data_IF_716860428365
#
_entry.id   IF_716860428365
#
_cell.length_a   1.000
_cell.length_b   1.000
_cell.length_c   1.000
_cell.angle_alpha   90.00
_cell.angle_beta   90.00
_cell.angle_gamma   90.00
#
_symmetry.space_group_name_H-M   'P 1'
#
loop_
_entity.id
_entity.type
_entity.pdbx_description
1 polymer ?
#
# COMPACT_ATOMS: atom_id res chain seq x y z
N UNK A 1 4.57 25.20 22.25
CA UNK A 1 3.69 25.18 22.32
C UNK A 1 2.91 25.54 21.74
N UNK A 2 1.82 25.06 20.59
CA UNK A 2 0.77 25.52 19.36
C UNK A 2 -0.42 26.10 20.71
N UNK A 3 -0.65 26.90 20.68
CA UNK A 3 -2.15 27.70 21.15
C UNK A 3 -2.87 27.19 20.82
N UNK A 4 -3.92 26.73 21.75
CA UNK A 4 -6.11 26.53 21.23
C UNK A 4 -6.15 26.96 19.81
N UNK A 5 -5.92 28.55 20.10
CA UNK A 5 -6.40 29.64 18.77
C UNK A 5 -5.75 29.08 17.76
N UNK A 6 -4.58 28.71 18.19
CA UNK A 6 -3.76 28.37 16.49
C UNK A 6 -4.24 26.82 16.31
N UNK A 7 -4.51 26.10 17.08
CA UNK A 7 -5.16 24.47 16.24
C UNK A 7 -6.42 24.78 16.47
N UNK A 8 -7.48 26.14 16.63
CA UNK A 8 -9.03 25.87 16.25
C UNK A 8 -8.60 27.06 14.68
N UNK A 9 -7.85 27.59 15.01
CA UNK A 9 -7.83 28.04 12.88
C UNK A 9 -7.09 27.45 12.04
N UNK A 10 -6.39 26.78 12.39
CA UNK A 10 -5.73 25.46 11.57
C UNK A 10 -6.63 24.46 11.17
N UNK A 11 -7.58 24.10 12.17
CA UNK A 11 -8.50 23.12 12.11
C UNK A 11 -9.81 23.66 10.90
N UNK A 12 -10.48 24.95 11.42
CA UNK A 12 -10.93 26.21 10.35
C UNK A 12 -10.63 25.62 9.03
N UNK A 13 -9.31 26.21 8.56
CA UNK A 13 -8.54 26.44 7.18
C UNK A 13 -8.94 24.84 6.58
N UNK A 14 -8.41 23.95 7.85
CA UNK A 14 -8.55 21.93 7.37
C UNK A 14 -9.47 21.71 6.57
N UNK A 15 -10.91 22.51 7.63
CA UNK A 15 -12.27 22.15 7.04
C UNK A 15 -12.72 22.46 5.98
N UNK A 16 -12.16 24.14 5.53
CA UNK A 16 -13.04 24.75 4.51
C UNK A 16 -11.97 23.81 3.00
N UNK A 17 -10.40 23.92 3.86
CA UNK A 17 -10.32 22.83 2.02
C UNK A 17 -10.94 21.25 1.94
N UNK A 18 -10.95 20.75 2.58
CA UNK A 18 -12.28 19.50 2.54
C UNK A 18 -13.21 19.25 2.25
N UNK A 19 -14.17 21.08 2.41
CA UNK A 19 -15.41 21.16 1.75
C UNK A 19 -15.35 21.49 -0.07
N UNK A 20 -14.49 22.14 0.09
CA UNK A 20 -13.88 22.70 -1.20
C UNK A 20 -13.53 21.76 -2.19
N UNK A 21 -12.41 21.01 -1.85
CA UNK A 21 -12.33 19.65 -2.91
C UNK A 21 -13.32 18.66 -2.45
N UNK A 22 -14.21 18.07 -1.86
CA UNK A 22 -15.53 17.64 -1.79
C UNK A 22 -16.28 18.16 -2.46
N UNK A 23 -16.46 19.75 -3.16
CA UNK A 23 -17.79 19.98 -3.87
C UNK A 23 -16.69 20.00 -5.66
N UNK A 24 -15.68 19.98 -5.95
CA UNK A 24 -14.93 20.09 -6.87
C UNK A 24 -14.91 18.65 -7.21
N UNK A 25 -14.50 17.49 -6.18
CA UNK A 25 -15.04 15.79 -6.79
C UNK A 25 -15.79 15.71 -7.00
N UNK A 26 -16.89 16.18 -6.13
CA UNK A 26 -18.31 15.61 -6.68
C UNK A 26 -18.61 16.13 -8.13
N UNK A 27 -18.94 17.17 -8.18
CA UNK A 27 -18.62 18.35 -9.52
C UNK A 27 -18.02 17.43 -10.86
N UNK A 28 -17.04 17.16 -10.34
CA UNK A 28 -16.46 16.28 -11.46
C UNK A 28 -16.69 15.17 -12.11
N UNK A 29 -16.86 14.29 -10.52
CA UNK A 29 -17.61 12.50 -10.87
C UNK A 29 -18.85 12.69 -11.37
N UNK A 30 -19.80 13.80 -11.10
CA UNK A 30 -20.78 13.77 -12.04
C UNK A 30 -21.21 14.28 -12.78
N UNK A 31 -20.09 14.95 -13.43
CA UNK A 31 -20.33 16.17 -14.70
C UNK A 31 -20.42 15.00 -15.65
N UNK A 32 -21.34 15.74 -17.11
CA UNK A 32 -21.05 14.39 -18.26
C UNK A 32 -19.90 14.24 -18.63
N UNK A 33 -19.28 14.96 -18.75
CA UNK A 33 -18.08 15.17 -19.83
C UNK A 33 -16.52 14.50 -19.17
N UNK A 34 -16.95 14.58 -17.59
CA UNK A 34 -15.17 14.12 -16.92
C UNK A 34 -15.89 12.87 -15.90
N UNK A 35 -16.97 12.62 -15.46
CA UNK A 35 -17.13 11.49 -14.79
C UNK A 35 -17.27 10.11 -15.13
N UNK A 36 -17.18 9.06 -14.33
CA UNK A 36 -16.98 7.76 -14.42
C UNK A 36 -18.81 7.16 -14.93
N UNK A 37 -18.40 6.02 -15.89
CA UNK A 37 -19.68 5.94 -16.29
C UNK A 37 -20.73 5.50 -15.41
N UNK A 38 -19.94 4.59 -14.21
CA UNK A 38 -20.68 3.89 -13.24
C UNK A 38 -21.21 4.71 -11.88
N UNK A 39 -20.42 6.06 -11.93
CA UNK A 39 -21.42 7.12 -11.63
C UNK A 39 -22.33 7.86 -11.65
N UNK A 40 -22.19 7.90 -13.17
CA UNK A 40 -23.48 8.67 -14.38
C UNK A 40 -24.71 8.00 -13.78
N UNK A 41 -24.38 6.69 -14.17
CA UNK A 41 -25.12 5.81 -13.82
C UNK A 41 -25.94 5.67 -12.72
N UNK A 42 -25.67 5.64 -11.88
CA UNK A 42 -25.86 6.18 -10.55
C UNK A 42 -26.43 6.86 -9.82
N UNK A 43 -26.34 8.29 -10.70
CA UNK A 43 -27.16 9.57 -10.62
C UNK A 43 -28.59 9.43 -10.84
N UNK A 44 -28.45 9.16 -11.78
CA UNK A 44 -30.69 8.18 -12.13
C UNK A 44 -30.90 7.85 -11.50
N UNK A 45 -30.56 6.87 -10.03
CA UNK A 45 -31.41 6.71 -9.38
C UNK A 45 -31.05 7.67 -8.28
N UNK A 46 -30.85 8.44 -7.72
CA UNK A 46 -30.41 9.08 -6.72
C UNK A 46 -31.89 9.98 -6.40
N UNK A 47 -32.04 10.34 -5.51
CA UNK A 47 -33.64 11.25 -5.16
C UNK A 47 -32.79 12.56 -4.89
N UNK A 48 -31.86 13.41 -5.54
CA UNK A 48 -31.34 14.46 -5.00
C UNK A 48 -30.20 14.71 -6.65
N UNK A 49 -29.85 15.89 -6.38
CA UNK A 49 -28.71 15.85 -7.69
C UNK A 49 -27.52 16.46 -7.04
N UNK A 50 -26.80 15.76 -7.30
CA UNK A 50 -25.20 15.85 -6.40
C UNK A 50 -24.58 17.04 -6.68
N UNK A 51 -24.91 17.87 -7.88
CA UNK A 51 -24.11 18.79 -8.87
C UNK A 51 -24.73 19.96 -8.20
N UNK A 52 -25.72 20.00 -7.16
CA UNK A 52 -26.51 21.08 -6.88
C UNK A 52 -26.66 21.32 -5.64
N UNK A 53 -26.64 19.62 -4.58
CA UNK A 53 -26.82 19.71 -3.62
C UNK A 53 -25.88 19.23 -2.47
N UNK A 54 -24.66 19.01 -3.23
CA UNK A 54 -23.59 18.35 -2.43
C UNK A 54 -22.87 19.62 -2.27
N UNK A 55 -22.55 20.11 -1.19
CA UNK A 55 -21.78 21.73 -1.30
C UNK A 55 -20.70 21.39 -0.17
N UNK A 56 -20.56 20.79 0.90
CA UNK A 56 -19.43 19.95 1.83
C UNK A 56 -19.36 18.61 1.86
N UNK A 57 -18.59 18.49 2.97
CA UNK A 57 -17.99 17.20 3.39
C UNK A 57 -19.14 16.59 3.83
N UNK A 58 -20.03 17.03 4.88
CA UNK A 58 -21.42 16.59 5.57
C UNK A 58 -22.03 16.20 4.40
N UNK A 59 -22.51 16.86 3.71
CA UNK A 59 -23.47 16.59 2.23
C UNK A 59 -23.49 14.94 1.98
N UNK A 60 -22.13 14.61 1.95
CA UNK A 60 -22.04 13.18 1.36
C UNK A 60 -22.69 12.09 2.08
N UNK A 61 -22.98 12.55 3.10
CA UNK A 61 -24.24 11.40 4.13
C UNK A 61 -25.60 11.64 3.07
N UNK A 62 -25.27 12.26 2.44
CA UNK A 62 -27.27 12.14 1.08
C UNK A 62 -26.77 10.77 0.78
N UNK A 63 -25.92 10.48 0.06
CA UNK A 63 -25.61 9.29 -0.95
C UNK A 63 -25.26 7.97 -0.12
N UNK A 64 -26.51 6.93 -0.59
CA UNK A 64 -26.15 5.74 -0.17
C UNK A 64 -25.27 5.31 0.31
N UNK A 65 -24.85 4.28 1.47
CA UNK A 65 -23.66 3.48 1.54
C UNK A 65 -23.12 2.74 0.15
N UNK A 66 -21.51 2.95 0.28
CA UNK A 66 -21.27 1.96 -0.84
C UNK A 66 -21.26 0.64 -0.83
N UNK A 67 -21.84 0.24 -1.56
CA UNK A 67 -21.57 -1.56 -1.72
C UNK A 67 -20.35 -2.14 -2.44
N UNK A 68 -19.59 -2.98 -1.64
CA UNK A 68 -17.88 -3.84 -1.75
C UNK A 68 -18.52 -4.21 -3.27
N UNK A 69 -19.45 -5.48 -3.20
CA UNK A 69 -19.80 -5.78 -4.06
C UNK A 69 -20.07 -5.18 -6.12
N UNK A 70 -20.17 -3.67 -5.99
CA UNK A 70 -19.88 -3.61 -7.23
C UNK A 70 -18.78 -3.11 -7.28
N UNK A 71 -18.15 -3.29 -6.67
CA UNK A 71 -16.05 -3.57 -7.43
C UNK A 71 -15.74 -5.05 -7.92
N UNK A 72 -16.74 -6.17 -7.92
CA UNK A 72 -16.51 -7.18 -8.43
C UNK A 72 -16.94 -7.55 -9.69
N UNK A 73 -15.67 -8.18 -10.61
CA UNK A 73 -16.15 -8.29 -12.06
C UNK A 73 -15.98 -7.35 -13.19
N UNK A 74 -16.60 -7.72 -14.43
CA UNK A 74 -16.05 -6.07 -15.29
C UNK A 74 -17.31 -5.52 -15.46
N UNK A 75 -17.15 -4.47 -16.53
CA UNK A 75 -16.48 -3.68 -17.26
C UNK A 75 -15.62 -3.11 -16.39
N UNK A 76 -14.29 -3.12 -15.84
CA UNK A 76 -13.29 -2.36 -15.13
C UNK A 76 -13.54 -1.26 -15.53
N UNK A 77 -13.46 -0.68 -16.82
CA UNK A 77 -13.63 0.56 -17.91
C UNK A 77 -14.70 1.92 -17.04
N UNK A 78 -16.07 0.75 -16.11
CA UNK A 78 -16.88 1.69 -16.00
C UNK A 78 -16.78 2.51 -14.53
N UNK A 79 -15.23 2.35 -14.16
CA UNK A 79 -14.78 2.88 -12.62
C UNK A 79 -13.57 3.79 -13.50
N UNK A 80 -13.44 4.10 -14.87
CA UNK A 80 -12.48 5.06 -15.74
C UNK A 80 -13.37 6.33 -15.64
N UNK A 81 -13.24 7.26 -14.71
CA UNK A 81 -13.81 8.44 -15.22
C UNK A 81 -12.64 9.38 -17.02
N UNK A 82 -14.36 9.55 -17.54
CA UNK A 82 -13.90 10.37 -18.73
C UNK A 82 -12.91 11.29 -19.13
N UNK A 83 -12.50 12.23 -18.11
CA UNK A 83 -11.80 13.16 -17.91
C UNK A 83 -10.29 12.61 -17.97
N UNK A 84 -10.43 10.99 -17.60
CA UNK A 84 -8.64 10.42 -17.42
C UNK A 84 -8.96 10.06 -18.64
N UNK A 85 -9.37 9.67 -19.36
CA UNK A 85 -9.62 8.58 -20.64
C UNK A 85 -8.20 9.13 -21.52
N UNK A 86 -7.71 7.98 -21.68
CA UNK A 86 -6.05 8.12 -22.37
C UNK A 86 -5.09 7.91 -21.69
N UNK A 87 -5.14 8.21 -19.90
CA UNK A 87 -4.27 8.21 -18.82
C UNK A 87 -3.85 6.59 -18.91
N UNK A 88 -2.41 6.25 -18.39
CA UNK A 88 -2.20 4.54 -17.90
C UNK A 88 -2.84 4.40 -16.76
N UNK A 89 -3.51 3.37 -16.98
CA UNK A 89 -4.60 3.04 -15.71
C UNK A 89 -4.26 1.58 -15.16
N UNK A 90 -4.12 1.31 -13.97
CA UNK A 90 -3.83 -0.24 -13.26
C UNK A 90 -5.18 -0.59 -12.52
N UNK A 91 -4.76 -1.99 -12.72
CA UNK A 91 -6.04 -2.54 -11.94
C UNK A 91 -5.42 -3.52 -10.65
N UNK A 92 -5.68 -3.25 -9.41
CA UNK A 92 -5.59 -3.95 -8.35
C UNK A 92 -6.68 -4.49 -7.67
N UNK A 93 -6.54 -5.59 -7.60
CA UNK A 93 -7.32 -6.86 -6.87
C UNK A 93 -7.07 -7.19 -5.66
N UNK A 94 -8.16 -7.53 -4.95
CA UNK A 94 -8.09 -8.17 -3.55
C UNK A 94 -7.93 -9.98 -3.56
N UNK A 95 -7.79 -10.76 -2.71
CA UNK A 95 -7.41 -11.77 -3.11
C UNK A 95 -8.54 -12.93 -3.53
N UNK A 96 -9.26 -12.50 -3.67
CA UNK A 96 -10.34 -13.16 -3.99
C UNK A 96 -10.59 -14.59 -3.29
N UNK A 97 -10.93 -13.96 -1.80
CA UNK A 97 -11.15 -15.54 -0.90
C UNK A 97 -12.48 -15.80 -0.78
N UNK A 98 -13.19 -14.74 -1.48
CA UNK A 98 -14.78 -15.07 -0.89
C UNK A 98 -15.16 -15.05 -2.86
N UNK A 99 -14.82 -15.21 -3.57
CA UNK A 99 -15.42 -14.82 -4.89
C UNK A 99 -14.67 -14.27 -5.89
N UNK A 100 -15.14 -14.28 -7.32
CA UNK A 100 -14.41 -13.00 -7.77
C UNK A 100 -13.95 -11.79 -7.37
N UNK A 101 -12.58 -11.41 -7.27
CA UNK A 101 -11.67 -10.44 -6.34
C UNK A 101 -12.19 -9.09 -7.04
N UNK A 102 -12.09 -8.34 -5.58
CA UNK A 102 -12.93 -6.91 -5.92
C UNK A 102 -11.61 -6.09 -6.73
N UNK A 103 -12.09 -5.44 -7.78
CA UNK A 103 -10.65 -4.58 -8.71
C UNK A 103 -10.81 -2.91 -8.13
N UNK A 104 -10.32 -2.56 -8.66
CA UNK A 104 -9.81 -0.98 -8.13
C UNK A 104 -9.12 -0.65 -9.15
N UNK A 105 -9.91 0.34 -9.93
CA UNK A 105 -9.04 1.22 -11.09
C UNK A 105 -8.04 2.30 -10.23
N UNK A 106 -6.98 2.50 -10.59
CA UNK A 106 -6.31 3.49 -10.00
C UNK A 106 -5.08 3.78 -11.30
N UNK A 107 -5.06 5.33 -11.08
CA UNK A 107 -4.06 5.98 -11.99
C UNK A 107 -2.92 6.45 -11.32
N UNK A 108 -3.08 7.45 -10.35
CA UNK A 108 -1.57 7.84 -10.05
C UNK A 108 -1.72 8.08 -8.53
N UNK A 109 -2.98 7.89 -7.74
CA UNK A 109 -2.59 7.76 -6.29
C UNK A 109 -1.55 6.89 -5.01
N UNK A 110 -1.51 6.14 -5.94
CA UNK A 110 -0.54 5.50 -4.95
C UNK A 110 0.57 5.75 -5.19
N UNK A 111 1.32 6.93 -6.24
CA UNK A 111 2.83 7.49 -6.56
C UNK A 111 2.10 8.45 -5.53
N UNK A 112 1.70 9.32 -5.11
CA UNK A 112 1.57 10.59 -4.32
C UNK A 112 1.50 10.23 -3.21
N UNK A 113 0.65 8.71 -2.78
CA UNK A 113 0.78 8.67 -1.44
C UNK A 113 2.22 8.18 -1.17
N UNK A 114 2.49 7.63 -1.86
CA UNK A 114 4.52 7.16 -1.23
C UNK A 114 5.22 8.15 -1.53
N UNK A 115 5.05 8.81 -2.45
CA UNK A 115 6.22 10.78 -2.15
C UNK A 115 5.97 11.28 -1.02
N UNK A 116 4.69 11.21 -0.34
CA UNK A 116 4.48 12.29 0.54
C UNK A 116 4.53 11.30 1.44
N UNK A 117 4.38 9.69 1.54
CA UNK A 117 5.27 8.61 2.88
C UNK A 117 6.77 8.76 2.84
N UNK A 118 7.21 9.11 1.68
CA UNK A 118 8.48 9.06 1.83
C UNK A 118 9.39 10.42 2.75
N UNK A 119 8.29 11.20 3.03
CA UNK A 119 9.36 12.71 3.45
C UNK A 119 9.03 12.13 4.78
N UNK A 120 8.07 11.15 5.44
CA UNK A 120 8.04 10.97 6.79
C UNK A 120 9.52 9.54 7.17
N UNK A 121 10.00 9.17 6.23
CA UNK A 121 11.43 7.87 6.49
C UNK A 121 12.49 8.80 6.89
N UNK A 122 12.79 8.57 7.81
CA UNK A 122 14.30 9.09 8.27
C UNK A 122 15.23 8.62 7.27
N UNK A 123 16.45 9.45 6.81
CA UNK A 123 17.17 9.34 6.14
C UNK A 123 18.56 8.30 6.51
N UNK A 124 18.76 8.28 7.69
CA UNK A 124 19.73 7.84 8.80
C UNK A 124 19.24 6.33 7.92
N UNK A 125 18.11 5.41 8.21
CA UNK A 125 17.72 4.33 8.06
C UNK A 125 16.77 3.90 6.63
N UNK A 126 16.38 5.16 5.94
CA UNK A 126 16.19 4.54 4.71
C UNK A 126 17.04 5.62 3.68
N UNK A 127 18.02 5.64 3.38
CA UNK A 127 18.80 6.39 2.30
C UNK A 127 18.72 6.68 1.42
N UNK A 128 18.48 8.01 0.74
CA UNK A 128 18.55 8.23 -0.42
C UNK A 128 19.59 7.70 -1.01
N UNK A 129 19.03 7.07 -2.66
CA UNK A 129 19.72 6.18 -3.79
C UNK A 129 20.15 4.85 -3.41
N UNK A 130 19.45 4.27 -1.75
CA UNK A 130 19.73 2.96 -1.53
C UNK A 130 18.96 1.81 -2.34
N UNK A 131 19.61 0.51 -2.29
CA UNK A 131 18.47 -0.10 -3.44
C UNK A 131 17.56 -0.90 -2.30
N UNK A 132 16.64 -1.80 -2.64
CA UNK A 132 15.17 -2.02 -1.69
C UNK A 132 15.18 -3.54 -2.36
N UNK A 133 14.54 -4.04 -0.95
CA UNK A 133 13.72 -5.37 -1.37
C UNK A 133 12.49 -5.33 -1.20
N UNK A 134 11.76 -5.71 -2.31
CA UNK A 134 10.22 -6.22 -1.09
C UNK A 134 10.24 -7.81 -1.56
N UNK A 135 9.87 -7.93 -0.12
CA UNK A 135 9.51 -9.32 0.12
C UNK A 135 7.84 -9.30 0.36
N UNK A 136 7.43 -9.15 -0.15
CA UNK A 136 5.80 -9.27 -0.47
C UNK A 136 5.00 -9.68 -1.24
N UNK A 137 3.76 -9.54 -1.32
CA UNK A 137 2.61 -10.05 -2.61
C UNK A 137 3.28 -9.13 -3.21
N UNK A 138 3.06 -10.46 -4.69
CA UNK A 138 3.19 -9.45 -6.32
C UNK A 138 2.46 -9.44 -6.75
N UNK A 139 2.17 -10.04 -8.20
CA UNK A 139 1.03 -9.40 -9.16
C UNK A 139 0.54 -8.27 -9.00
N UNK A 140 -1.00 -8.60 -9.31
CA UNK A 140 -2.32 -7.39 -9.77
C UNK A 140 -2.11 -6.75 -7.75
N UNK A 141 -1.05 -6.13 -7.01
CA UNK A 141 -1.13 -5.83 -5.93
C UNK A 141 -0.62 -3.89 -6.02
N UNK A 142 -1.76 -3.12 -5.27
CA UNK A 142 -1.20 -1.83 -5.06
C UNK A 142 0.31 -1.90 -4.27
N UNK A 143 0.67 -2.38 -3.31
CA UNK A 143 1.74 -2.36 -2.40
C UNK A 143 2.87 -2.36 -3.26
N UNK A 144 3.23 -3.41 -4.28
CA UNK A 144 4.11 -4.26 -4.82
C UNK A 144 4.56 -2.22 -5.85
N UNK A 145 3.38 -2.22 -6.75
CA UNK A 145 4.12 -0.70 -7.46
C UNK A 145 4.16 0.52 -6.43
N UNK A 146 3.44 0.37 -5.66
CA UNK A 146 4.25 1.66 -4.70
C UNK A 146 5.73 1.72 -3.83
N UNK A 147 5.77 0.35 -3.46
CA UNK A 147 7.17 0.61 -2.49
C UNK A 147 8.14 0.97 -3.87
N UNK A 148 7.71 -0.10 -5.15
CA UNK A 148 8.73 -0.24 -6.07
C UNK A 148 9.11 1.43 -6.51
N UNK A 149 7.52 2.19 -6.58
CA UNK A 149 7.77 3.72 -7.05
C UNK A 149 8.41 4.33 -5.94
N UNK A 150 8.01 4.39 -4.30
CA UNK A 150 8.61 4.84 -3.33
C UNK A 150 10.30 4.45 -3.19
N UNK A 151 10.98 3.30 -3.62
CA UNK A 151 12.21 3.44 -4.21
C UNK A 151 12.91 4.22 -5.06
N UNK A 152 12.14 4.07 -6.59
CA UNK A 152 12.92 4.93 -7.54
C UNK A 152 12.78 6.76 -7.47
N UNK A 153 11.65 6.73 -6.58
CA UNK A 153 11.31 8.12 -6.14
C UNK A 153 12.34 8.88 -5.18
N UNK A 154 13.10 7.60 -4.31
CA UNK A 154 14.39 8.11 -3.52
C UNK A 154 15.52 7.67 -3.84
N UNK A 155 15.92 7.78 -5.48
CA UNK A 155 16.52 7.44 -6.12
C UNK A 155 17.64 5.82 -6.07
N UNK A 156 17.00 4.68 -6.01
CA UNK A 156 16.64 3.36 -5.38
C UNK A 156 17.20 2.25 -6.81
N UNK A 157 16.88 1.55 -6.50
CA UNK A 157 16.93 -0.06 -7.19
C UNK A 157 16.09 -0.83 -6.98
N UNK A 158 14.77 -1.34 -6.81
CA UNK A 158 13.86 -1.66 -6.21
C UNK A 158 13.77 -3.82 -6.81
N UNK A 159 14.23 -4.25 -6.18
CA UNK A 159 14.19 -5.99 -6.02
C UNK A 159 12.99 -6.21 -5.56
N UNK A 160 12.39 -7.13 -6.36
CA UNK A 160 11.15 -7.94 -5.89
C UNK A 160 11.25 -9.52 -5.92
N UNK A 161 10.49 -10.30 -4.99
CA UNK A 161 10.47 -11.74 -5.03
C UNK A 161 9.30 -12.39 -5.27
N UNK A 162 8.90 -13.27 -6.42
CA UNK A 162 7.33 -13.87 -6.90
C UNK A 162 6.94 -14.58 -5.36
N UNK A 163 5.86 -13.85 -5.14
CA UNK A 163 4.76 -14.28 -4.24
C UNK A 163 3.68 -14.12 -4.38
N UNK A 164 2.82 -14.87 -4.66
CA UNK A 164 1.37 -15.39 -5.29
C UNK A 164 0.46 -15.59 -3.91
N UNK A 165 -0.06 -14.64 -3.19
CA UNK A 165 -1.28 -14.71 -1.86
C UNK A 165 -2.18 -15.52 -2.57
N UNK A 166 -2.71 -15.57 -3.71
CA UNK A 166 -3.93 -16.67 -4.36
C UNK A 166 -3.36 -17.87 -3.74
N UNK A 167 -2.43 -18.59 -3.98
CA UNK A 167 -1.72 -19.67 -4.09
C UNK A 167 -1.81 -20.07 -2.67
N UNK A 168 -0.68 -19.01 -1.87
CA UNK A 168 -1.20 -19.66 -0.59
C UNK A 168 -2.42 -19.76 0.00
N UNK A 169 -3.28 -18.83 -0.14
CA UNK A 169 -4.68 -18.99 0.44
C UNK A 169 -5.05 -20.68 -0.63
N UNK A 170 -4.98 -20.90 -1.78
CA UNK A 170 -5.27 -22.49 -2.32
C UNK A 170 -4.29 -23.63 -1.32
N UNK A 171 -3.41 -23.07 -1.12
CA UNK A 171 -2.71 -24.01 -0.38
C UNK A 171 -3.39 -24.50 1.18
N UNK A 172 -3.97 -23.35 1.85
CA UNK A 172 -4.54 -23.57 3.13
C UNK A 172 -5.86 -24.01 3.12
N UNK A 173 -6.48 -23.34 2.25
CA UNK A 173 -8.24 -24.50 1.84
C UNK A 173 -8.16 -25.15 1.30
N UNK A 174 -7.03 -26.13 0.81
CA UNK A 174 -6.72 -27.33 0.69
C UNK A 174 -6.13 -28.47 1.86
N UNK A 175 -5.77 -27.71 3.16
CA UNK A 175 -4.88 -28.41 4.26
C UNK A 175 -3.75 -28.96 3.78
N UNK A 176 -3.26 -28.63 2.61
CA UNK A 176 -1.68 -28.53 2.14
C UNK A 176 -0.71 -28.21 2.98
N UNK A 177 -0.19 -27.99 4.06
CA UNK A 177 0.46 -27.17 4.83
C UNK A 177 1.76 -27.63 4.05
N UNK A 178 2.30 -28.84 4.31
CA UNK A 178 3.92 -28.79 3.43
C UNK A 178 4.29 -28.31 2.65
N UNK A 179 3.45 -28.08 1.69
CA UNK A 179 3.34 -27.24 0.38
C UNK A 179 3.45 -25.99 0.39
N UNK A 180 2.39 -25.29 1.38
CA UNK A 180 2.64 -23.95 2.07
C UNK A 180 3.97 -23.42 2.33
N UNK A 181 4.67 -24.33 3.63
CA UNK A 181 6.08 -24.47 3.68
C UNK A 181 7.32 -24.60 3.21
N UNK A 182 7.16 -25.29 1.58
CA UNK A 182 7.62 -25.24 0.69
C UNK A 182 7.78 -23.95 0.05
N UNK A 183 6.41 -23.58 -0.14
CA UNK A 183 6.29 -22.73 -0.90
C UNK A 183 6.83 -21.10 0.00
N UNK A 184 6.46 -21.15 1.12
CA UNK A 184 7.22 -20.09 2.06
C UNK A 184 8.88 -20.43 1.81
N UNK A 185 9.45 -21.22 2.16
CA UNK A 185 10.96 -20.94 2.21
C UNK A 185 11.12 -20.88 0.84
N UNK A 186 10.63 -21.54 -0.80
CA UNK A 186 11.25 -20.64 -1.59
C UNK A 186 10.79 -19.11 -2.13
N UNK A 187 10.51 -18.47 -1.54
CA UNK A 187 9.94 -16.97 -1.37
C UNK A 187 11.21 -16.24 -0.23
N UNK A 188 11.53 -17.27 0.60
CA UNK A 188 12.84 -17.00 1.23
C UNK A 188 13.96 -17.32 0.71
N UNK A 189 14.01 -18.28 0.10
CA UNK A 189 15.35 -18.37 -0.44
C UNK A 189 15.76 -17.26 -1.79
N UNK A 190 14.58 -17.04 -2.52
CA UNK A 190 14.71 -16.04 -3.16
C UNK A 190 15.10 -14.69 -2.87
N UNK A 191 14.83 -14.19 -1.65
CA UNK A 191 14.69 -12.95 -0.90
C UNK A 191 16.47 -13.36 -0.39
N UNK A 192 16.79 -14.01 0.22
CA UNK A 192 18.31 -14.47 1.06
C UNK A 192 19.69 -14.36 0.06
N UNK A 193 18.53 -14.98 -1.43
CA UNK A 193 19.86 -14.75 -2.69
C UNK A 193 19.85 -14.07 -3.31
N UNK A 194 18.94 -12.78 -2.81
CA UNK A 194 19.24 -11.18 -3.42
C UNK A 194 20.30 -10.45 -2.46
N UNK A 195 20.15 -10.98 -1.13
CA UNK A 195 20.38 -10.32 -0.27
C UNK A 195 21.76 -10.53 0.26
N UNK A 196 22.26 -11.95 -0.42
CA UNK A 196 23.67 -12.59 -0.70
C UNK A 196 24.46 -11.78 -1.46
N UNK A 197 24.05 -11.51 -2.65
CA UNK A 197 24.60 -11.52 -4.15
C UNK A 197 25.32 -9.99 -4.30
N UNK A 198 25.13 -9.10 -3.21
CA UNK A 198 26.17 -8.27 -3.31
C UNK A 198 25.60 -6.69 -3.77
N UNK A 199 24.69 -6.89 -3.75
CA UNK A 199 23.36 -5.88 -4.55
C UNK A 199 23.49 -4.47 -3.96
N UNK A 200 24.08 -4.27 -2.55
CA UNK A 200 23.98 -3.06 -1.56
C UNK A 200 22.28 -2.99 -1.07
N UNK A 201 21.75 -3.89 -0.96
CA UNK A 201 20.31 -3.40 -0.71
C UNK A 201 20.25 -3.20 0.81
N UNK A 202 20.04 -1.56 1.24
CA UNK A 202 19.75 -1.03 2.45
C UNK A 202 18.19 -1.09 3.02
N UNK A 203 17.70 -0.67 2.30
CA UNK A 203 16.05 -0.93 2.53
C UNK A 203 15.27 -2.04 2.08
N UNK A 204 13.82 -2.51 3.22
CA UNK A 204 13.46 -3.63 2.69
C UNK A 204 11.73 -3.19 2.85
N UNK A 205 11.10 -3.51 2.08
CA UNK A 205 9.46 -4.20 2.37
C UNK A 205 9.11 -5.19 3.12
N UNK A 206 8.45 -5.56 4.04
CA UNK A 206 7.87 -7.18 4.27
C UNK A 206 6.79 -7.25 5.43
N UNK A 207 6.87 -8.02 5.53
CA UNK A 207 5.57 -8.45 6.36
C UNK A 207 6.02 -9.01 7.93
N UNK A 208 6.14 -8.86 8.91
CA UNK A 208 6.09 -9.55 10.36
C UNK A 208 6.52 -10.97 9.88
N UNK A 209 5.66 -11.67 9.81
CA UNK A 209 5.85 -13.41 9.50
C UNK A 209 7.19 -13.57 8.28
N UNK A 210 6.97 -12.56 6.99
CA UNK A 210 8.23 -12.81 6.18
C UNK A 210 9.28 -12.44 6.76
N UNK A 211 9.44 -11.45 7.86
CA UNK A 211 10.82 -11.02 8.19
C UNK A 211 11.39 -12.31 9.22
N UNK A 212 10.52 -12.93 10.33
CA UNK A 212 10.98 -13.73 10.93
C UNK A 212 11.41 -15.13 10.30
N UNK A 213 10.89 -15.19 8.72
CA UNK A 213 11.44 -16.37 8.53
C UNK A 213 12.55 -15.84 7.35
N UNK A 214 12.75 -14.61 6.90
CA UNK A 214 14.13 -14.57 6.61
C UNK A 214 14.88 -14.00 7.42
N UNK A 215 14.61 -13.89 8.98
CA UNK A 215 16.17 -13.89 9.63
C UNK A 215 16.42 -15.73 9.72
N UNK A 216 15.39 -16.37 10.09
CA UNK A 216 15.42 -17.41 10.31
C UNK A 216 16.72 -17.92 8.48
N UNK A 217 15.98 -18.06 7.92
CA UNK A 217 16.88 -18.16 6.68
C UNK A 217 18.29 -17.55 6.00
N UNK A 218 18.53 -16.40 7.24
CA UNK A 218 19.80 -15.95 6.48
C UNK A 218 20.58 -16.69 7.75
N UNK A 219 20.29 -16.76 9.05
CA UNK A 219 21.01 -17.42 9.97
C UNK A 219 21.31 -18.93 9.69
N UNK A 220 20.31 -20.00 8.68
CA UNK A 220 21.02 -21.15 8.22
C UNK A 220 22.15 -20.97 7.18
N UNK A 221 22.37 -19.75 7.04
CA UNK A 221 23.67 -19.55 5.89
C UNK A 221 24.91 -18.46 6.73
N UNK A 222 24.62 -18.77 8.13
CA UNK A 222 25.79 -17.81 9.02
C UNK A 222 25.55 -16.48 8.68
N UNK A 223 24.78 -15.77 8.55
CA UNK A 223 24.60 -14.62 8.36
C UNK A 223 23.19 -13.79 9.02
N UNK A 224 23.45 -12.48 9.33
CA UNK A 224 22.10 -12.04 9.22
C UNK A 224 21.06 -10.97 8.98
N UNK A 225 19.93 -10.36 9.21
CA UNK A 225 19.42 -8.98 8.56
C UNK A 225 20.78 -7.96 8.70
N UNK A 226 21.30 -7.40 9.73
CA UNK A 226 22.38 -6.57 9.76
C UNK A 226 23.30 -6.88 9.19
N UNK A 227 24.54 -7.87 9.35
CA UNK A 227 25.25 -8.19 8.60
C UNK A 227 24.74 -8.30 7.23
N UNK A 228 23.33 -8.73 6.20
CA UNK A 228 23.65 -8.34 5.21
C UNK A 228 23.51 -7.02 4.75
N UNK A 229 23.75 -6.19 5.74
CA UNK A 229 23.38 -4.47 5.56
C UNK A 229 21.99 -3.94 5.57
N UNK A 230 20.98 -4.23 5.97
CA UNK A 230 19.86 -3.50 5.92
C UNK A 230 19.64 -2.88 7.59
N UNK A 231 19.32 -1.86 7.19
CA UNK A 231 19.23 -0.20 7.96
C UNK A 231 17.89 -0.25 8.21
N UNK A 232 16.66 -0.36 7.13
CA UNK A 232 15.62 0.11 7.51
C UNK A 232 14.59 -1.04 6.79
N UNK A 233 13.15 -0.82 7.41
CA UNK A 233 12.26 -1.98 7.38
C UNK A 233 11.01 -0.96 7.21
N UNK A 234 10.42 -1.29 6.02
CA UNK A 234 8.83 -0.56 5.89
C UNK A 234 7.91 -1.93 5.92
N UNK A 235 7.31 -2.01 7.22
CA UNK A 235 6.65 -3.31 7.69
C UNK A 235 4.54 -2.89 7.42
N UNK A 236 4.04 -3.97 6.65
CA UNK A 236 2.95 -3.63 6.79
C UNK A 236 1.68 -5.32 6.28
N UNK A 237 0.77 -5.17 6.27
CA UNK A 237 -0.22 -6.26 6.00
C UNK A 237 -0.30 -7.15 6.92
N UNK A 238 0.03 -6.50 8.16
CA UNK A 238 -0.29 -7.74 9.34
C UNK A 238 -0.12 -6.63 10.27
N UNK A 239 -1.04 -6.89 11.62
CA UNK A 239 -1.08 -5.95 13.24
C UNK A 239 0.61 -6.60 13.88
N UNK A 240 1.19 -5.71 14.27
CA UNK A 240 2.40 -6.11 14.78
C UNK A 240 1.98 -5.19 16.49
N UNK A 241 2.84 -5.46 17.52
CA UNK A 241 3.21 -5.17 18.70
C UNK A 241 3.77 -4.70 18.92
N UNK A 242 4.23 -3.78 20.21
CA UNK A 242 5.49 -2.84 20.08
C UNK A 242 6.35 -3.45 20.94
N UNK A 243 6.06 -4.95 21.37
CA UNK A 243 7.23 -5.85 22.14
C UNK A 243 7.99 -6.19 20.53
N UNK A 244 7.16 -6.53 19.60
CA UNK A 244 7.54 -7.13 18.39
C UNK A 244 8.63 -5.98 17.26
N UNK A 245 7.67 -4.72 17.50
CA UNK A 245 8.89 -3.34 17.03
C UNK A 245 9.96 -3.53 17.47
N UNK A 246 10.28 -3.37 19.26
CA UNK A 246 11.31 -3.55 19.31
C UNK A 246 12.27 -4.48 19.08
N UNK A 247 11.75 -5.86 19.42
CA UNK A 247 12.39 -7.08 18.78
C UNK A 247 13.35 -6.73 17.55
N UNK A 248 12.47 -6.77 16.45
CA UNK A 248 13.37 -6.21 15.17
C UNK A 248 14.48 -5.14 15.31
N UNK A 249 13.97 -3.68 16.30
CA UNK A 249 15.18 -2.77 16.40
C UNK A 249 16.41 -3.83 17.25
N UNK A 250 16.01 -3.91 17.92
CA UNK A 250 16.90 -4.57 19.21
C UNK A 250 17.91 -5.84 18.63
N UNK A 251 17.15 -6.67 17.87
CA UNK A 251 17.59 -8.04 18.28
C UNK A 251 18.61 -8.19 16.16
N UNK A 252 16.88 -7.74 15.25
CA UNK A 252 17.07 -7.79 14.06
C UNK A 252 18.07 -6.71 12.97
N UNK A 253 17.75 -5.56 13.35
CA UNK A 253 18.87 -4.08 13.38
C UNK A 253 19.75 -3.82 14.14
N UNK A 254 20.26 -4.42 15.42
CA UNK A 254 21.12 -4.18 16.16
C UNK A 254 21.34 -2.46 16.86
N UNK A 255 20.05 -1.83 16.72
CA UNK A 255 19.79 -0.64 16.81
C UNK A 255 18.90 -0.60 18.07
N UNK A 256 19.30 1.00 18.61
CA UNK A 256 18.08 1.54 20.14
C UNK A 256 16.88 1.46 19.58
N UNK A 257 16.25 1.29 20.61
CA UNK A 257 14.38 1.33 20.37
C UNK A 257 14.24 2.51 20.13
N UNK A 258 14.82 4.10 20.32
CA UNK A 258 14.43 5.35 20.22
C UNK A 258 14.53 5.65 18.64
N UNK A 259 15.74 4.95 18.00
CA UNK A 259 15.57 5.69 17.01
C UNK A 259 15.46 4.14 16.03
N UNK A 260 14.04 4.20 15.95
CA UNK A 260 13.36 3.15 14.88
C UNK A 260 13.89 2.86 13.30
N UNK A 261 14.44 1.67 13.06
CA UNK A 261 14.94 1.83 11.64
C UNK A 261 13.21 0.77 11.15
N UNK A 262 12.02 0.71 11.56
CA UNK A 262 10.93 -0.32 11.51
C UNK A 262 9.84 0.88 11.80
N UNK A 263 9.56 0.85 10.31
CA UNK A 263 7.83 1.78 9.74
C UNK A 263 6.71 0.96 8.94
#
# INVERSE_FOLDING_TARGET
MTTESEVATSATAAREKLDAHTYETVQWHFHESTGSPFWLEKKAGLNFDPLTEVKCFDDLKKFPLFEDEWLRGGPVRRWVPKGMDGQPTYVFETGGTTGIPKSRVVIDDFRIDYEMFSHTLPDEYFPKGANWLMLGPSGPRRLRLAVEHLCQFRGGISFCIDLDPRWVVKLIKKGWMDHLEEYKKHCIDQAVTILTAGHDIKCMFTTPKLLESLAYGLAERDTSIQEVGITGIFSGGTEFTPQWTRFCVEELLGGPTEESGVY
#
